data_IF_485292671967
#
_entry.id   IF_485292671967
#
_cell.length_a   1.000
_cell.length_b   1.000
_cell.length_c   1.000
_cell.angle_alpha   90.00
_cell.angle_beta   90.00
_cell.angle_gamma   90.00
#
_symmetry.space_group_name_H-M   'P 1'
#
loop_
_entity.id
_entity.type
_entity.pdbx_description
1 polymer ?
#
# COMPACT_ATOMS: atom_id res chain seq x y z
N UNK A 1 2.56 6.52 6.37
CA UNK A 1 4.44 6.96 6.73
C UNK A 1 4.12 7.05 8.28
N UNK A 2 2.94 7.78 9.00
CA UNK A 2 3.53 7.94 10.33
C UNK A 2 2.82 6.86 11.18
N UNK A 3 1.99 6.15 10.75
CA UNK A 3 1.49 4.90 11.37
C UNK A 3 1.65 3.33 11.05
N UNK A 4 2.33 2.76 11.83
CA UNK A 4 2.57 1.47 11.16
C UNK A 4 1.34 0.79 10.39
N UNK A 5 1.33 -0.33 9.43
CA UNK A 5 0.62 -1.08 9.28
C UNK A 5 1.20 -2.83 8.52
N UNK A 6 0.59 -3.56 9.52
CA UNK A 6 1.37 -4.82 9.58
C UNK A 6 1.03 -5.16 7.98
N UNK A 7 2.48 -6.03 7.49
CA UNK A 7 2.35 -6.60 6.41
C UNK A 7 3.09 -5.22 5.24
N UNK A 8 2.58 -3.89 5.49
CA UNK A 8 2.99 -2.80 4.69
C UNK A 8 3.96 -2.25 5.07
N UNK A 9 5.28 -2.32 5.63
CA UNK A 9 6.54 -1.55 6.35
C UNK A 9 7.22 -0.96 5.35
N UNK A 10 7.05 -1.75 3.39
CA UNK A 10 8.26 -1.29 2.88
C UNK A 10 7.31 0.33 1.97
N UNK A 11 6.16 -0.04 2.20
CA UNK A 11 5.22 0.93 1.37
C UNK A 11 4.99 2.12 2.69
N UNK A 12 5.00 1.61 3.83
CA UNK A 12 4.93 2.96 4.91
C UNK A 12 6.10 3.69 4.86
N UNK A 13 7.55 3.42 4.88
CA UNK A 13 8.58 3.75 4.96
C UNK A 13 8.46 4.39 3.69
N UNK A 14 8.18 4.37 2.50
CA UNK A 14 8.53 5.32 1.04
C UNK A 14 7.54 6.09 1.41
N UNK A 15 6.23 5.32 1.72
CA UNK A 15 4.90 7.34 1.65
C UNK A 15 5.55 8.18 2.67
N UNK A 16 6.51 7.61 3.99
CA UNK A 16 7.09 8.33 5.25
C UNK A 16 8.52 9.24 4.37
N UNK A 17 8.87 8.70 3.55
CA UNK A 17 10.37 9.40 2.81
C UNK A 17 9.25 10.18 1.58
N UNK A 18 8.20 10.08 1.14
CA UNK A 18 7.54 11.24 0.55
C UNK A 18 7.23 11.86 0.87
N UNK A 19 6.77 12.27 2.40
CA UNK A 19 6.14 13.35 3.05
C UNK A 19 7.31 14.20 3.10
N UNK A 20 8.64 13.67 3.95
CA UNK A 20 9.68 14.31 4.03
C UNK A 20 10.60 15.12 2.87
N UNK A 21 10.42 14.16 2.02
CA UNK A 21 10.96 14.92 0.14
C UNK A 21 9.89 16.27 -0.32
N UNK A 22 8.14 16.17 -0.08
CA UNK A 22 7.18 17.10 -0.10
C UNK A 22 7.85 17.97 0.60
N UNK A 23 7.57 17.96 1.50
CA UNK A 23 7.95 19.08 2.92
C UNK A 23 9.42 19.84 2.38
N UNK A 24 10.32 18.99 2.14
CA UNK A 24 11.56 20.17 1.63
C UNK A 24 11.08 20.47 0.37
N UNK A 25 10.83 19.71 -0.71
CA UNK A 25 9.98 20.88 -2.09
C UNK A 25 9.65 21.98 -1.94
N UNK A 26 8.53 21.94 -0.85
CA UNK A 26 8.13 23.03 -0.41
C UNK A 26 8.69 24.92 -0.19
N UNK A 27 9.97 24.57 0.34
CA UNK A 27 10.27 25.57 0.90
C UNK A 27 11.30 25.53 -0.29
N UNK A 28 12.30 24.71 -1.12
CA UNK A 28 12.72 24.99 -2.29
C UNK A 28 11.84 25.62 -3.12
N UNK A 29 10.62 25.33 -3.12
CA UNK A 29 10.09 25.71 -4.43
C UNK A 29 9.49 27.24 -4.40
N UNK A 30 8.81 27.29 -2.70
CA UNK A 30 8.43 29.46 -2.26
C UNK A 30 9.55 30.32 -3.44
N UNK A 31 10.29 30.46 -3.35
CA UNK A 31 10.88 31.29 -4.35
C UNK A 31 10.49 31.62 -5.37
N UNK A 32 10.06 30.84 -6.39
CA UNK A 32 9.33 30.55 -7.93
C UNK A 32 8.07 30.96 -7.18
N UNK A 33 7.59 30.90 -6.57
CA UNK A 33 5.82 30.91 -6.00
C UNK A 33 5.22 29.54 -6.22
N UNK A 34 5.82 28.63 -6.73
CA UNK A 34 5.54 27.52 -6.55
C UNK A 34 5.13 26.68 -5.62
N UNK A 35 3.42 26.18 -4.97
CA UNK A 35 3.26 25.50 -3.78
C UNK A 35 2.89 24.21 -3.71
N UNK A 36 3.33 23.80 -2.59
CA UNK A 36 3.81 21.93 -3.10
C UNK A 36 2.21 21.71 -1.94
N UNK A 37 1.61 20.73 -1.89
CA UNK A 37 0.47 20.32 -1.44
C UNK A 37 0.51 18.67 -0.97
N UNK A 38 0.95 17.70 0.22
CA UNK A 38 0.55 16.52 0.10
C UNK A 38 -0.66 16.71 1.00
N UNK A 39 -1.39 15.22 -0.12
CA UNK A 39 -2.82 14.88 0.43
C UNK A 39 -2.42 13.47 1.07
N UNK A 40 -2.82 13.24 1.78
CA UNK A 40 -3.16 11.75 2.57
C UNK A 40 -4.58 11.29 2.61
N UNK A 41 -4.84 10.69 1.68
CA UNK A 41 -6.03 9.80 1.22
C UNK A 41 -5.68 8.72 2.57
N UNK A 42 -7.25 8.22 2.76
CA UNK A 42 -7.46 7.01 3.69
C UNK A 42 -7.87 5.92 2.07
N UNK A 43 -8.29 4.65 2.49
CA UNK A 43 -8.30 3.65 1.63
C UNK A 43 -9.68 3.82 0.83
N UNK A 44 -9.77 3.99 -0.63
CA UNK A 44 -10.46 4.06 -1.41
C UNK A 44 -10.81 2.14 -2.25
N UNK A 45 -12.06 2.16 -2.66
CA UNK A 45 -12.39 0.45 -3.80
C UNK A 45 -12.03 1.29 -4.95
N UNK A 46 -10.67 0.66 -5.07
CA UNK A 46 -9.76 0.97 -6.63
C UNK A 46 -9.96 -0.59 -7.12
N UNK A 47 -10.00 -0.10 -9.00
CA UNK A 47 -10.42 -1.76 -9.62
C UNK A 47 -9.42 -2.66 -9.35
N UNK A 48 -8.22 -2.65 -8.83
CA UNK A 48 -7.47 -3.61 -7.84
C UNK A 48 -7.49 -4.07 -6.73
N UNK A 49 -7.94 -3.14 -5.82
CA UNK A 49 -8.43 -3.45 -4.44
C UNK A 49 -9.20 -4.79 -4.33
N UNK A 50 -10.61 -4.25 -4.91
CA UNK A 50 -11.62 -5.22 -5.13
C UNK A 50 -11.28 -6.44 -5.57
N UNK A 51 -10.55 -6.75 -7.06
CA UNK A 51 -10.29 -7.66 -7.94
C UNK A 51 -10.15 -8.69 -7.20
N UNK A 52 -10.88 -9.79 -7.17
CA UNK A 52 -10.44 -11.08 -6.60
C UNK A 52 -9.63 -12.33 -7.37
N UNK A 53 -9.70 -12.15 -8.82
CA UNK A 53 -8.70 -12.61 -9.82
C UNK A 53 -7.74 -12.43 -9.78
N UNK A 54 -7.15 -10.81 -9.63
CA UNK A 54 -6.03 -10.20 -9.60
C UNK A 54 -5.50 -11.04 -8.41
N UNK A 55 -6.28 -11.01 -7.35
CA UNK A 55 -5.84 -11.01 -5.57
C UNK A 55 -5.07 -12.72 -5.67
N UNK A 56 -6.12 -13.56 -6.79
CA UNK A 56 -5.66 -15.07 -6.78
C UNK A 56 -4.49 -15.28 -7.25
N UNK A 57 -4.20 -14.37 -8.70
CA UNK A 57 -3.19 -14.85 -9.27
C UNK A 57 -1.80 -13.96 -9.00
N UNK A 58 -1.77 -12.80 -8.27
CA UNK A 58 -1.01 -12.46 -7.27
C UNK A 58 -0.19 -13.42 -5.98
N UNK A 59 -1.10 -13.92 -5.74
CA UNK A 59 -0.78 -14.74 -4.69
C UNK A 59 -0.29 -16.65 -4.90
N UNK A 60 -0.65 -16.78 -6.16
CA UNK A 60 -0.03 -17.99 -6.72
C UNK A 60 1.27 -17.67 -7.31
N UNK A 61 1.73 -15.91 -7.88
CA UNK A 61 2.95 -15.68 -8.16
C UNK A 61 3.56 -15.75 -6.72
N UNK A 62 3.44 -15.06 -6.01
CA UNK A 62 4.52 -14.66 -4.70
C UNK A 62 4.36 -16.44 -4.13
N UNK A 63 3.67 -17.29 -3.84
CA UNK A 63 4.23 -18.92 -3.66
C UNK A 63 5.32 -19.19 -4.71
N UNK A 64 4.74 -19.03 -5.91
CA UNK A 64 6.24 -19.40 -6.35
C UNK A 64 7.39 -18.84 -6.93
N UNK A 65 7.20 -17.71 -6.14
CA UNK A 65 8.72 -16.68 -6.26
C UNK A 65 9.68 -16.72 -5.21
N UNK A 66 9.07 -17.27 -3.71
CA UNK A 66 9.66 -17.54 -3.03
C UNK A 66 10.49 -19.05 -2.97
N UNK A 67 11.49 -18.37 -2.01
CA UNK A 67 12.62 -19.44 -1.94
C UNK A 67 11.80 -20.71 -0.93
N UNK A 68 12.61 -21.94 -1.45
CA UNK A 68 12.17 -23.07 -0.52
C UNK A 68 12.14 -22.74 1.01
N UNK A 69 13.32 -22.06 1.09
CA UNK A 69 13.59 -21.63 3.03
C UNK A 69 12.86 -20.86 3.05
N UNK A 70 12.60 -19.57 2.61
CA UNK A 70 11.34 -19.08 2.97
C UNK A 70 9.96 -19.47 3.33
N UNK A 71 9.58 -20.28 2.88
CA UNK A 71 8.23 -21.07 2.22
C UNK A 71 8.24 -21.90 3.47
N UNK A 72 9.45 -22.77 3.87
CA UNK A 72 9.39 -23.07 5.09
C UNK A 72 9.28 -22.39 6.27
N UNK A 73 9.98 -21.43 6.52
CA UNK A 73 9.93 -20.73 7.85
C UNK A 73 8.86 -19.53 7.52
N UNK A 74 8.30 -19.35 6.87
CA UNK A 74 7.03 -18.63 6.90
C UNK A 74 5.98 -19.40 6.93
N UNK A 75 5.55 -20.65 6.42
CA UNK A 75 4.77 -21.20 5.54
C UNK A 75 4.03 -20.75 4.99
N UNK A 76 2.73 -21.47 4.27
CA UNK A 76 1.53 -21.09 3.15
C UNK A 76 0.34 -20.26 3.79
N UNK A 77 0.26 -20.78 4.66
CA UNK A 77 -1.19 -20.39 5.63
C UNK A 77 -0.64 -18.78 5.54
N UNK A 78 0.85 -18.49 6.20
CA UNK A 78 1.09 -16.92 6.70
C UNK A 78 0.41 -16.01 5.31
N UNK A 79 1.09 -16.52 3.96
CA UNK A 79 0.99 -16.08 2.96
C UNK A 79 -0.61 -15.64 2.76
N UNK A 80 -1.49 -17.11 2.36
CA UNK A 80 -2.89 -17.34 2.91
C UNK A 80 -3.22 -15.90 3.48
N UNK A 81 -3.47 -15.97 4.88
CA UNK A 81 -4.13 -15.43 6.06
C UNK A 81 -3.74 -13.52 5.68
N UNK A 82 -2.25 -13.17 5.11
CA UNK A 82 -1.94 -11.99 4.88
C UNK A 82 -2.65 -11.72 3.56
N UNK A 83 -3.19 -12.61 2.21
CA UNK A 83 -3.91 -12.13 1.17
C UNK A 83 -5.41 -11.95 1.97
N UNK A 84 -6.26 -12.62 2.47
CA UNK A 84 -7.71 -12.54 3.05
C UNK A 84 -7.64 -11.54 3.91
N UNK A 85 -5.87 -10.91 4.44
CA UNK A 85 -6.69 -9.54 5.65
C UNK A 85 -6.84 -8.41 4.68
N UNK A 86 -5.70 -8.53 3.81
CA UNK A 86 -5.50 -7.21 2.70
C UNK A 86 -6.90 -7.40 2.19
N UNK A 87 -8.03 -8.47 1.19
CA UNK A 87 -9.17 -8.35 0.71
C UNK A 87 -10.13 -8.02 1.84
N UNK A 88 -9.75 -8.23 3.27
CA UNK A 88 -10.98 -7.76 4.13
C UNK A 88 -11.27 -6.11 4.31
N UNK A 89 -9.94 -5.51 3.88
CA UNK A 89 -9.57 -4.48 4.39
C UNK A 89 -10.51 -3.58 2.94
N UNK A 90 -10.40 -4.07 1.78
CA UNK A 90 -10.82 -3.71 0.73
C UNK A 90 -12.31 -3.65 0.66
N UNK A 91 -13.19 -4.49 1.24
CA UNK A 91 -14.25 -4.83 1.37
C UNK A 91 -14.90 -3.42 2.36
N UNK A 92 -13.96 -2.83 3.41
CA UNK A 92 -14.19 -1.70 4.16
C UNK A 92 -13.88 -0.25 3.47
N UNK A 93 -13.49 -0.24 2.57
CA UNK A 93 -12.47 1.08 1.80
C UNK A 93 -13.59 1.50 0.93
N UNK A 94 -13.43 2.86 1.46
CA UNK A 94 -14.51 3.82 0.83
C UNK A 94 -15.28 3.60 -0.94
N UNK A 95 -15.99 3.18 -1.49
CA UNK A 95 -16.32 3.15 -3.00
C UNK A 95 -16.52 4.56 -3.43
N UNK A 96 -16.83 5.81 -2.74
CA UNK A 96 -17.28 6.82 -3.41
C UNK A 96 -16.10 7.47 -3.84
N UNK A 97 -15.75 8.09 -5.11
CA UNK A 97 -14.64 8.57 -5.99
C UNK A 97 -14.44 9.90 -6.18
N UNK A 98 -15.87 10.64 -5.49
CA UNK A 98 -15.81 12.24 -6.14
C UNK A 98 -14.61 12.90 -5.40
N UNK A 99 -14.76 13.56 -6.22
CA UNK A 99 -13.96 15.34 -5.34
C UNK A 99 -14.46 15.56 -4.07
N UNK A 100 -13.82 16.13 -3.27
CA UNK A 100 -13.99 16.45 -2.04
C UNK A 100 -13.74 17.91 -2.21
#
# INVERSE_FOLDING_TARGET
GDQPFPCLAAYGASKAALNLFTNTLRHELEPWGVHVSTILPSSFKTGHSSNHVYWEQQHKQVLKSLSPSLLEEYGEDYMTETKDLFQSFAKQANPDLSPV
#
